data_IF_002089865786
#
_entry.id   IF_002089865786
#
_cell.length_a   1.000
_cell.length_b   1.000
_cell.length_c   1.000
_cell.angle_alpha   90.00
_cell.angle_beta   90.00
_cell.angle_gamma   90.00
#
_symmetry.space_group_name_H-M   'P 1'
#
loop_
_entity.id
_entity.type
_entity.pdbx_description
1 polymer ?
#
# COMPACT_ATOMS: atom_id res chain seq x y z
N UNK A 1 -2.22 -7.22 -15.40
CA UNK A 1 -1.09 -8.14 -14.61
C UNK A 1 -0.96 -7.27 -13.39
N UNK A 2 -0.06 -8.03 -12.99
CA UNK A 2 0.09 -7.33 -11.21
C UNK A 2 1.72 -6.93 -11.10
N UNK A 3 2.57 -5.75 -11.74
CA UNK A 3 3.56 -6.26 -11.85
C UNK A 3 4.56 -6.27 -10.91
N UNK A 4 5.25 -7.11 -10.94
CA UNK A 4 6.47 -7.91 -9.92
C UNK A 4 7.51 -7.06 -9.70
N UNK A 5 7.13 -5.55 -9.50
CA UNK A 5 8.24 -4.26 -9.39
C UNK A 5 7.61 -3.30 -7.88
N UNK A 6 8.40 -3.16 -7.48
CA UNK A 6 8.42 -2.28 -6.19
C UNK A 6 9.07 -0.96 -6.38
N UNK A 7 8.62 0.61 -6.43
CA UNK A 7 9.36 1.29 -6.00
C UNK A 7 10.56 1.59 -4.82
N UNK A 8 11.34 1.69 -4.76
CA UNK A 8 12.57 1.76 -4.01
C UNK A 8 13.22 3.19 -3.33
N UNK A 9 13.20 4.09 -4.27
CA UNK A 9 13.61 5.27 -3.74
C UNK A 9 13.09 6.46 -5.24
N UNK A 10 12.31 7.42 -4.49
CA UNK A 10 12.03 9.28 -5.06
C UNK A 10 13.98 9.33 -5.92
N UNK A 11 14.08 9.36 -7.16
CA UNK A 11 15.08 10.38 -7.52
C UNK A 11 15.05 11.98 -8.11
N UNK A 12 13.56 12.28 -8.93
CA UNK A 12 13.38 13.25 -8.97
C UNK A 12 11.88 13.13 -9.17
N UNK A 13 11.15 14.61 -8.77
CA UNK A 13 9.91 14.40 -9.51
C UNK A 13 9.14 13.98 -10.65
N UNK A 14 10.08 13.15 -11.54
CA UNK A 14 9.61 12.53 -12.27
C UNK A 14 10.22 10.94 -12.38
N UNK A 15 11.28 10.81 -11.66
CA UNK A 15 12.03 9.28 -11.55
C UNK A 15 12.24 8.66 -10.29
N UNK A 16 12.00 7.86 -9.90
CA UNK A 16 11.72 6.51 -9.18
C UNK A 16 12.70 5.53 -10.07
N UNK A 17 13.83 5.25 -8.58
CA UNK A 17 14.51 3.85 -9.11
C UNK A 17 13.36 2.50 -8.17
N UNK A 18 13.09 1.67 -8.92
CA UNK A 18 12.31 0.31 -8.98
C UNK A 18 13.11 -1.22 -9.14
N UNK A 19 13.11 -1.80 -8.50
CA UNK A 19 13.26 -3.38 -8.35
C UNK A 19 12.17 -4.46 -8.87
N UNK A 20 12.54 -4.77 -10.03
CA UNK A 20 12.23 -5.58 -10.60
C UNK A 20 11.96 -7.26 -10.20
N UNK A 21 11.41 -7.88 -9.48
CA UNK A 21 11.58 -9.19 -9.21
C UNK A 21 11.46 -10.51 -9.92
N UNK A 22 11.35 -10.40 -10.95
CA UNK A 22 11.13 -11.30 -12.39
C UNK A 22 12.94 -11.45 -12.92
N UNK A 23 13.73 -10.30 -12.83
CA UNK A 23 14.63 -9.81 -13.77
C UNK A 23 15.63 -9.84 -12.18
N UNK A 24 15.63 -9.34 -10.98
CA UNK A 24 15.85 -9.37 -10.00
C UNK A 24 17.20 -8.19 -10.55
N UNK A 25 16.64 -7.30 -10.79
CA UNK A 25 17.57 -6.26 -11.40
C UNK A 25 16.69 -4.64 -11.12
N UNK A 26 17.23 -3.85 -10.71
CA UNK A 26 16.74 -2.47 -10.34
C UNK A 26 16.50 -1.36 -12.24
N UNK A 27 15.90 -0.79 -11.84
CA UNK A 27 15.98 0.04 -13.22
C UNK A 27 15.11 1.55 -12.99
N UNK A 28 15.29 2.43 -14.04
CA UNK A 28 15.03 3.80 -13.31
C UNK A 28 13.58 3.50 -14.25
N UNK A 29 12.07 4.12 -13.47
CA UNK A 29 10.76 4.20 -14.08
C UNK A 29 10.94 6.05 -14.16
N UNK A 30 10.56 6.67 -15.70
CA UNK A 30 10.54 7.76 -15.78
C UNK A 30 9.37 8.23 -16.65
N UNK A 31 8.37 8.93 -15.55
CA UNK A 31 7.51 9.29 -15.80
C UNK A 31 7.46 10.18 -16.94
N UNK A 32 6.10 9.91 -17.69
CA UNK A 32 5.65 11.11 -18.46
C UNK A 32 5.11 12.21 -18.19
N UNK A 33 4.96 13.87 -17.81
CA UNK A 33 4.07 14.56 -17.79
C UNK A 33 5.00 14.99 -16.71
N UNK A 34 4.81 16.07 -15.83
CA UNK A 34 5.08 16.41 -14.70
C UNK A 34 3.86 15.64 -13.82
N UNK A 35 4.86 14.41 -13.05
CA UNK A 35 4.15 13.72 -11.93
C UNK A 35 4.76 14.88 -10.91
N UNK A 36 3.76 15.17 -10.34
CA UNK A 36 4.02 15.15 -9.01
C UNK A 36 3.98 13.50 -8.22
N UNK A 37 5.33 13.26 -8.56
CA UNK A 37 4.59 11.89 -7.51
C UNK A 37 4.06 12.50 -6.47
N UNK A 38 2.80 11.76 -6.57
CA UNK A 38 1.80 11.83 -5.48
C UNK A 38 2.13 11.73 -4.18
N UNK A 39 2.50 12.31 -3.06
CA UNK A 39 3.46 12.27 -2.15
C UNK A 39 2.73 11.67 -1.52
N UNK A 40 3.60 10.45 -0.60
CA UNK A 40 2.51 9.33 0.18
C UNK A 40 1.69 9.81 1.06
N UNK A 41 1.65 11.36 1.08
CA UNK A 41 0.75 12.11 2.39
C UNK A 41 -0.71 12.54 1.15
N UNK A 42 -0.39 12.69 -0.21
CA UNK A 42 -1.64 12.53 -1.06
C UNK A 42 -2.58 11.42 -0.66
N UNK A 43 -1.80 10.37 -1.20
CA UNK A 43 -2.49 9.23 -1.04
C UNK A 43 -3.32 8.94 0.22
N UNK A 44 -2.22 9.00 1.27
CA UNK A 44 -3.19 9.31 2.46
C UNK A 44 -4.12 10.19 2.67
N UNK A 45 -4.17 11.82 2.12
CA UNK A 45 -5.27 12.98 1.60
C UNK A 45 -6.12 11.69 1.16
N UNK A 46 -6.06 11.33 0.09
CA UNK A 46 -7.28 10.58 -0.57
C UNK A 46 -7.80 9.13 -0.26
N UNK A 47 -7.31 8.89 0.36
CA UNK A 47 -7.09 7.75 1.71
C UNK A 47 -8.16 7.91 2.68
N UNK A 48 -7.86 9.61 3.27
CA UNK A 48 -8.48 10.63 4.33
C UNK A 48 -10.03 10.49 3.97
N UNK A 49 -9.61 11.58 3.05
CA UNK A 49 -10.81 12.04 2.05
C UNK A 49 -12.35 11.11 2.14
N UNK A 50 -11.52 9.49 1.43
CA UNK A 50 -12.53 8.66 0.47
C UNK A 50 -12.78 8.01 1.79
N UNK A 51 -12.44 7.78 3.39
CA UNK A 51 -12.36 7.26 4.16
C UNK A 51 -13.43 8.35 5.29
N UNK A 52 -13.81 9.23 5.20
CA UNK A 52 -14.58 10.15 5.99
C UNK A 52 -15.67 10.36 4.87
N UNK A 53 -15.93 10.62 3.76
CA UNK A 53 -16.81 11.22 3.12
C UNK A 53 -17.69 9.43 2.62
N UNK A 54 -16.90 9.06 1.76
CA UNK A 54 -18.05 7.30 1.02
C UNK A 54 -18.39 6.60 2.15
N UNK A 55 -17.72 5.94 2.95
CA UNK A 55 -17.96 5.32 4.12
C UNK A 55 -19.22 5.83 5.16
N UNK A 56 -19.09 6.85 5.84
CA UNK A 56 -20.24 7.02 6.16
C UNK A 56 -21.38 7.42 5.69
N UNK A 57 -21.40 7.57 4.86
CA UNK A 57 -22.60 7.98 3.31
C UNK A 57 -23.64 6.54 2.88
N UNK A 58 -22.50 5.57 2.74
CA UNK A 58 -22.72 4.14 2.39
C UNK A 58 -23.61 3.42 3.77
N UNK A 59 -22.94 3.63 4.66
CA UNK A 59 -23.25 3.14 6.16
C UNK A 59 -24.51 3.81 6.74
N UNK A 60 -24.72 4.99 6.68
CA UNK A 60 -25.79 5.64 6.97
C UNK A 60 -27.19 6.02 6.09
N UNK A 61 -26.80 4.98 5.16
CA UNK A 61 -27.96 4.79 4.19
C UNK A 61 -28.33 3.45 4.81
N UNK A 62 -28.13 2.55 5.34
CA UNK A 62 -28.04 0.86 5.52
C UNK A 62 -28.73 0.80 6.84
N UNK A 63 -29.65 1.77 7.19
CA UNK A 63 -30.48 1.23 8.59
C UNK A 63 -31.10 -0.38 8.35
N UNK A 64 -31.29 -1.36 7.51
CA UNK A 64 -31.59 -2.45 7.02
C UNK A 64 -30.17 -3.30 7.76
N UNK A 65 -29.51 -2.71 8.11
CA UNK A 65 -28.38 -3.86 9.01
C UNK A 65 -27.96 -4.15 10.32
N UNK A 66 -29.70 -3.20 11.03
CA UNK A 66 -29.88 -3.38 12.36
C UNK A 66 -30.13 -5.24 12.43
N UNK A 67 -30.33 -5.97 11.65
CA UNK A 67 -31.25 -6.86 11.73
C UNK A 67 -30.14 -7.94 11.08
N UNK A 68 -29.24 -7.64 10.82
CA UNK A 68 -28.10 -9.08 9.87
C UNK A 68 -26.81 -9.34 11.14
N UNK A 69 -26.56 -10.08 11.47
CA UNK A 69 -25.66 -11.12 12.31
C UNK A 69 -24.33 -10.05 12.21
N UNK A 70 -23.59 -9.35 13.23
CA UNK A 70 -22.44 -9.08 13.13
C UNK A 70 -21.54 -9.15 12.35
N UNK A 71 -21.01 -10.53 12.19
CA UNK A 71 -20.40 -11.06 11.11
C UNK A 71 -20.39 -11.25 9.83
N UNK A 72 -21.82 -10.95 9.61
CA UNK A 72 -22.15 -10.36 8.01
C UNK A 72 -21.95 -9.43 7.93
N UNK A 73 -22.19 -8.16 8.70
CA UNK A 73 -21.78 -7.14 8.53
C UNK A 73 -20.81 -6.59 8.35
N UNK A 74 -19.56 -6.95 9.42
CA UNK A 74 -18.40 -7.08 9.32
C UNK A 74 -17.97 -7.75 7.99
N UNK A 75 -17.94 -8.09 7.49
CA UNK A 75 -17.69 -8.96 5.92
C UNK A 75 -17.92 -7.82 4.96
N UNK A 76 -19.46 -7.70 4.99
CA UNK A 76 -20.17 -6.88 4.09
C UNK A 76 -19.35 -5.02 4.07
N UNK A 77 -19.01 -4.65 5.52
CA UNK A 77 -18.35 -3.88 5.63
C UNK A 77 -16.93 -3.72 5.01
N UNK A 78 -16.12 -4.39 5.34
CA UNK A 78 -14.61 -4.98 4.65
C UNK A 78 -14.71 -4.83 2.78
N UNK A 79 -16.12 -5.66 2.38
CA UNK A 79 -16.10 -5.15 0.80
C UNK A 79 -16.39 -4.39 0.09
N UNK A 80 -17.00 -3.48 1.53
CA UNK A 80 -16.87 -1.97 0.51
C UNK A 80 -15.80 -1.46 0.94
N UNK A 81 -15.14 -1.22 1.79
CA UNK A 81 -13.77 -0.60 2.51
C UNK A 81 -12.82 -1.36 1.06
N UNK A 82 -12.90 -2.69 1.23
CA UNK A 82 -11.78 -3.31 0.02
C UNK A 82 -12.25 -2.71 -1.53
N UNK A 83 -13.53 -2.39 -1.79
CA UNK A 83 -13.98 -2.07 -3.25
C UNK A 83 -13.64 -0.53 -3.53
N UNK A 84 -14.17 0.06 -2.63
CA UNK A 84 -13.33 1.92 -2.60
C UNK A 84 -11.60 1.84 -2.75
N UNK A 85 -10.75 0.74 -1.61
CA UNK A 85 -9.68 0.97 -2.01
C UNK A 85 -9.52 0.77 -3.28
N UNK A 86 -9.37 -0.65 -4.34
CA UNK A 86 -9.16 -0.86 -5.23
C UNK A 86 -9.91 0.51 -6.08
N UNK A 87 -10.89 0.61 -6.38
CA UNK A 87 -11.04 2.10 -7.03
C UNK A 87 -10.46 3.24 -6.88
N UNK A 88 -10.21 3.27 -5.89
CA UNK A 88 -9.13 4.66 -5.43
C UNK A 88 -7.68 4.40 -6.19
N UNK A 89 -7.25 2.90 -5.78
CA UNK A 89 -5.75 2.29 -6.07
C UNK A 89 -5.57 1.99 -8.01
N UNK A 90 -6.74 1.66 -8.55
CA UNK A 90 -6.82 2.12 -9.86
C UNK A 90 -7.11 3.56 -10.48
N UNK A 91 -7.22 4.43 -9.97
CA UNK A 91 -7.76 5.79 -10.58
C UNK A 91 -6.29 6.23 -10.54
N UNK A 92 -5.59 5.80 -9.20
CA UNK A 92 -4.00 6.48 -9.01
C UNK A 92 -2.95 5.60 -10.07
N UNK A 93 -3.31 4.14 -10.37
CA UNK A 93 -2.20 3.37 -10.60
C UNK A 93 -2.85 3.72 -12.28
N UNK A 94 -3.29 3.71 -12.74
CA UNK A 94 -3.72 4.31 -14.04
C UNK A 94 -3.17 5.39 -14.64
N UNK A 95 -2.84 6.48 -13.67
CA UNK A 95 -2.18 7.49 -14.18
C UNK A 95 -0.14 7.54 -13.72
N UNK A 96 -0.29 6.26 -13.54
CA UNK A 96 1.36 5.81 -13.60
C UNK A 96 1.95 5.70 -14.54
N UNK A 97 1.96 5.97 -15.70
CA UNK A 97 2.65 5.38 -16.96
C UNK A 97 3.72 6.07 -16.98
N UNK A 98 5.08 4.82 -17.34
CA UNK A 98 6.18 5.73 -17.14
C UNK A 98 7.53 4.51 -18.33
N UNK A 99 8.17 4.98 -19.25
CA UNK A 99 9.19 4.63 -19.41
C UNK A 99 10.17 3.46 -18.50
N UNK A 100 10.75 2.26 -18.88
CA UNK A 100 11.61 1.25 -17.64
C UNK A 100 12.91 1.68 -18.56
N UNK A 101 14.02 2.00 -18.00
CA UNK A 101 15.36 2.17 -18.22
C UNK A 101 16.03 1.26 -17.35
N UNK A 102 16.58 0.62 -17.57
CA UNK A 102 17.29 -0.83 -16.96
C UNK A 102 19.07 -0.18 -17.15
N UNK A 103 19.43 0.66 -15.77
CA UNK A 103 20.92 0.36 -15.69
C UNK A 103 21.72 -0.13 -15.29
N UNK A 104 23.12 -0.15 -15.10
CA UNK A 104 23.20 -0.62 -14.08
C UNK A 104 23.81 0.18 -13.02
N UNK A 105 23.57 0.12 -11.86
CA UNK A 105 24.04 1.05 -10.78
C UNK A 105 25.00 0.79 -9.79
N UNK A 106 25.72 1.54 -9.15
CA UNK A 106 27.12 1.52 -8.53
C UNK A 106 26.61 1.32 -6.78
N UNK A 107 27.69 0.59 -6.36
CA UNK A 107 27.57 0.35 -5.23
C UNK A 107 27.01 1.28 -4.05
N UNK A 108 27.47 2.14 -4.28
CA UNK A 108 27.28 3.85 -3.88
C UNK A 108 26.06 4.46 -3.87
N UNK A 109 25.59 4.14 -5.01
CA UNK A 109 24.00 4.18 -5.38
C UNK A 109 22.85 3.13 -4.81
N UNK A 110 23.37 2.14 -4.33
CA UNK A 110 22.98 0.80 -3.99
C UNK A 110 22.71 1.05 -2.55
N UNK A 111 23.57 1.59 -1.75
CA UNK A 111 23.67 1.86 -0.75
C UNK A 111 22.40 2.82 -0.04
N UNK A 112 22.47 3.99 -0.90
CA UNK A 112 21.62 5.31 -0.72
C UNK A 112 20.21 4.46 -0.59
N UNK A 113 19.87 3.46 -1.50
CA UNK A 113 18.86 2.92 -1.60
C UNK A 113 18.37 2.13 -0.40
N UNK A 114 19.11 1.46 -0.21
CA UNK A 114 18.76 0.72 1.17
C UNK A 114 18.95 1.54 2.26
N UNK A 115 19.76 3.03 2.31
CA UNK A 115 19.78 3.71 3.88
C UNK A 115 18.10 3.84 4.29
N UNK A 116 17.66 4.41 2.95
CA UNK A 116 16.30 5.00 2.68
C UNK A 116 15.15 3.74 3.53
N UNK A 117 15.66 2.89 4.07
CA UNK A 117 14.46 1.45 4.45
C UNK A 117 14.00 2.11 5.88
N UNK A 118 14.91 3.11 6.64
CA UNK A 118 14.16 3.49 7.55
C UNK A 118 12.36 3.88 8.24
N UNK A 119 12.52 4.70 7.19
CA UNK A 119 11.03 5.16 7.05
C UNK A 119 9.67 4.14 6.73
N UNK A 120 10.28 3.46 5.64
CA UNK A 120 9.71 1.87 5.59
C UNK A 120 9.46 0.85 6.56
N UNK A 121 10.59 0.60 7.28
CA UNK A 121 10.34 0.33 8.65
C UNK A 121 8.94 0.44 9.67
N UNK A 122 8.76 1.83 9.24
CA UNK A 122 7.63 2.37 10.13
C UNK A 122 6.59 1.66 9.92
N UNK A 123 6.12 2.33 7.99
CA UNK A 123 5.27 1.86 7.37
C UNK A 123 5.02 0.51 7.38
N UNK A 124 5.71 -0.29 7.35
CA UNK A 124 5.46 -2.12 8.04
C UNK A 124 5.19 -2.10 8.70
N UNK A 125 5.98 -1.59 10.07
CA UNK A 125 5.13 -1.84 11.56
C UNK A 125 3.57 -1.55 11.62
N UNK A 126 3.37 -0.36 11.15
CA UNK A 126 2.03 0.60 11.21
C UNK A 126 0.90 -0.28 10.25
N UNK A 127 1.29 -1.10 9.25
CA UNK A 127 0.68 -2.42 8.36
C UNK A 127 0.25 -3.43 9.30
N UNK A 128 1.17 -3.76 9.89
CA UNK A 128 1.00 -4.94 11.37
C UNK A 128 0.30 -4.71 11.81
N UNK A 129 0.17 -3.69 12.93
CA UNK A 129 -0.72 -3.04 13.55
C UNK A 129 -2.10 -3.15 13.01
N UNK A 130 -2.19 -2.69 12.22
CA UNK A 130 -3.68 -2.44 11.41
C UNK A 130 -3.95 -3.52 11.39
N UNK A 131 -3.61 -4.37 10.72
CA UNK A 131 -3.94 -5.73 10.19
C UNK A 131 -4.54 -6.67 11.49
N UNK A 132 -2.95 -6.41 12.63
CA UNK A 132 -3.15 -7.08 13.75
C UNK A 132 -5.06 -6.94 14.53
N UNK A 133 -4.97 -5.29 14.41
CA UNK A 133 -6.21 -5.20 15.25
C UNK A 133 -7.04 -5.26 14.67
N UNK A 134 -7.12 -5.46 13.10
CA UNK A 134 -8.09 -5.84 12.15
C UNK A 134 -8.85 -7.23 12.32
N UNK A 135 -7.80 -7.95 12.82
CA UNK A 135 -8.32 -9.80 13.06
C UNK A 135 -9.10 -10.09 14.13
N UNK A 136 -8.51 -9.33 15.11
CA UNK A 136 -8.65 -8.77 16.76
C UNK A 136 -10.36 -8.62 16.73
N UNK A 137 -10.55 -7.10 16.16
CA UNK A 137 -11.87 -6.72 15.52
C UNK A 137 -12.53 -7.94 15.31
N UNK A 138 -12.25 -8.63 14.24
CA UNK A 138 -13.04 -9.90 13.65
C UNK A 138 -13.46 -10.89 14.50
N UNK A 139 -12.54 -11.02 15.35
CA UNK A 139 -12.40 -11.97 16.39
C UNK A 139 -13.59 -11.34 17.78
N UNK A 140 -13.65 -9.97 18.12
CA UNK A 140 -14.35 -9.54 18.84
C UNK A 140 -16.34 -9.78 18.30
N UNK A 141 -16.17 -9.56 16.97
CA UNK A 141 -17.54 -9.57 16.18
C UNK A 141 -17.85 -10.50 16.29
N UNK A 142 -17.01 -11.61 15.91
CA UNK A 142 -17.69 -13.24 16.31
C UNK A 142 -18.49 -13.48 17.59
N UNK A 143 -17.95 -12.89 18.33
CA UNK A 143 -18.59 -12.77 19.99
C UNK A 143 -19.94 -11.84 20.37
N UNK A 144 -19.87 -11.07 19.54
CA UNK A 144 -20.80 -9.83 19.42
C UNK A 144 -22.08 -9.82 18.36
N UNK A 145 -22.85 -9.48 19.35
CA UNK A 145 -24.78 -9.90 19.33
C UNK A 145 -25.22 -9.17 17.72
N UNK A 146 -25.41 -7.24 17.91
CA UNK A 146 -25.07 -6.80 17.06
C UNK A 146 -23.70 -5.91 16.58
N UNK A 147 -23.50 -5.49 15.71
CA UNK A 147 -22.60 -4.28 15.24
C UNK A 147 -22.89 -3.18 14.89
N UNK A 148 -22.47 -2.28 16.21
CA UNK A 148 -23.29 -0.73 15.96
C UNK A 148 -22.55 -0.16 14.94
N UNK A 149 -23.54 1.18 14.37
CA UNK A 149 -23.11 1.21 12.99
C UNK A 149 -21.41 1.85 13.02
N UNK A 150 -21.18 3.13 13.95
CA UNK A 150 -19.93 3.37 14.47
C UNK A 150 -18.79 2.18 14.50
N UNK A 151 -19.02 1.15 14.73
CA UNK A 151 -17.54 0.10 14.75
C UNK A 151 -18.06 -0.28 13.16
N UNK A 152 -19.15 -0.79 12.47
CA UNK A 152 -19.16 -0.98 11.13
C UNK A 152 -18.38 0.13 10.21
N UNK A 153 -18.20 1.42 10.46
CA UNK A 153 -17.31 2.57 9.54
C UNK A 153 -15.76 2.22 10.10
N UNK A 154 -15.64 1.99 11.79
CA UNK A 154 -14.39 1.55 11.66
C UNK A 154 -13.50 0.33 11.24
N UNK A 155 -14.60 -0.54 11.02
CA UNK A 155 -14.38 -1.79 10.05
C UNK A 155 -13.62 -1.63 8.52
N UNK A 156 -14.54 -0.65 8.08
CA UNK A 156 -14.80 -0.54 6.59
C UNK A 156 -13.28 0.66 6.38
N UNK A 157 -13.17 1.77 7.42
CA UNK A 157 -12.10 2.10 7.05
C UNK A 157 -10.71 1.39 7.91
N UNK A 158 -11.19 0.40 8.43
CA UNK A 158 -9.89 -0.51 8.87
C UNK A 158 -9.48 -1.32 7.58
N UNK A 159 -10.19 -2.10 7.12
CA UNK A 159 -9.84 -2.33 5.61
C UNK A 159 -9.23 -1.79 4.55
N UNK A 160 -10.27 -0.70 4.35
CA UNK A 160 -9.56 0.09 3.06
C UNK A 160 -8.11 0.65 3.66
N UNK A 161 -7.94 1.27 4.49
CA UNK A 161 -6.33 1.48 4.92
C UNK A 161 -5.54 0.17 4.60
N UNK A 162 -6.14 -0.96 5.24
CA UNK A 162 -5.14 -1.98 5.19
C UNK A 162 -4.69 -2.07 3.60
N UNK A 163 -5.82 -2.22 2.83
CA UNK A 163 -5.91 -2.31 1.23
C UNK A 163 -5.06 -1.68 0.71
N UNK A 164 -5.34 -0.35 0.71
CA UNK A 164 -4.55 0.80 0.53
C UNK A 164 -3.01 0.97 0.55
N UNK A 165 -2.66 0.51 1.69
CA UNK A 165 -1.18 0.69 1.88
C UNK A 165 -0.28 -0.47 1.48
N UNK A 166 -1.10 -1.61 1.69
CA UNK A 166 -0.65 -2.93 0.90
C UNK A 166 -0.59 -2.33 -0.64
N UNK A 167 -1.24 -2.51 -1.44
CA UNK A 167 -1.32 -1.99 -2.62
C UNK A 167 -0.15 -0.83 -2.85
N UNK A 168 -0.44 0.28 -2.50
CA UNK A 168 0.44 1.41 -2.54
C UNK A 168 1.69 1.59 -2.61
N UNK A 169 2.08 0.69 -1.41
CA UNK A 169 3.09 1.45 -0.45
C UNK A 169 4.13 -0.16 -0.79
N UNK A 170 2.99 -1.20 -1.12
CA UNK A 170 4.02 -2.91 -0.69
C UNK A 170 4.94 -3.14 0.22
N UNK A 171 4.38 -2.62 1.38
CA UNK A 171 5.35 -2.62 2.74
C UNK A 171 6.38 -3.96 2.45
N UNK A 172 5.53 -5.07 2.69
CA UNK A 172 6.08 -6.37 2.48
C UNK A 172 6.98 -6.73 1.56
N UNK A 173 6.62 -6.46 0.11
CA UNK A 173 7.61 -6.82 -0.80
C UNK A 173 8.53 -5.83 -0.95
N UNK A 174 8.43 -4.47 -0.60
CA UNK A 174 9.81 -3.71 -0.75
C UNK A 174 10.61 -4.44 0.60
N UNK A 175 10.24 -4.77 1.92
CA UNK A 175 11.28 -4.99 2.26
C UNK A 175 12.28 -6.75 1.73
N UNK A 176 11.35 -7.48 0.98
CA UNK A 176 11.95 -8.48 0.24
C UNK A 176 12.67 -7.75 -0.74
N UNK A 177 12.32 -6.85 -1.62
CA UNK A 177 13.54 -6.16 -2.67
C UNK A 177 14.20 -5.32 -2.23
N UNK A 178 14.88 -4.96 -0.62
CA UNK A 178 15.90 -5.05 0.18
C UNK A 178 16.79 -6.00 0.58
N UNK A 179 16.28 -6.92 1.18
CA UNK A 179 16.51 -8.31 1.64
C UNK A 179 17.39 -8.84 0.32
N UNK A 180 16.74 -8.86 -1.21
CA UNK A 180 17.42 -9.30 -2.15
C UNK A 180 18.85 -7.99 -2.28
N UNK A 181 18.57 -7.20 -2.61
CA UNK A 181 19.48 -6.43 -2.32
C UNK A 181 20.69 -6.12 -2.00
N UNK A 182 20.65 -6.47 -0.54
CA UNK A 182 21.67 -6.31 0.70
C UNK A 182 22.27 -7.71 -0.06
N UNK A 183 21.99 -9.01 0.01
CA UNK A 183 22.23 -10.01 -1.01
C UNK A 183 23.36 -9.91 -1.97
N UNK A 184 22.56 -9.63 -2.93
CA UNK A 184 23.38 -9.02 -4.38
C UNK A 184 24.93 -8.52 -3.83
N UNK A 185 24.50 -7.26 -2.88
CA UNK A 185 25.96 -5.98 -2.46
C UNK A 185 26.78 -7.56 -2.40
N UNK A 186 26.60 -8.19 -1.15
CA UNK A 186 27.64 -8.88 -0.25
C UNK A 186 28.14 -10.46 -1.60
N UNK A 187 27.12 -10.16 -2.59
CA UNK A 187 27.50 -11.19 -3.80
C UNK A 187 29.05 -10.61 -4.54
N UNK A 188 29.13 -9.49 -4.05
CA UNK A 188 29.90 -8.20 -4.99
C UNK A 188 28.97 -8.13 -6.62
N UNK A 189 27.84 -8.25 -6.68
CA UNK A 189 27.11 -7.79 -8.00
C UNK A 189 27.34 -6.19 -8.56
N UNK A 190 27.75 -5.41 -7.75
CA UNK A 190 27.77 -4.04 -7.65
C UNK A 190 29.08 -3.50 -7.64
N UNK A 191 30.17 -4.54 -7.61
CA UNK A 191 31.29 -4.22 -7.63
C UNK A 191 32.30 -3.47 -8.71
N UNK A 192 31.78 -3.06 -9.87
CA UNK A 192 31.98 -2.54 -10.70
C UNK A 192 32.20 -0.64 -10.49
N UNK A 193 33.19 -0.47 -10.85
CA UNK A 193 33.17 1.39 -10.11
C UNK A 193 32.51 2.32 -10.96
#
# INVERSE_FOLDING_TARGET
MKENVVPLLCRATNESIYFDFKNQKLFIQKFTGNHEEYSKSLVVVLGLFGSTVMIPFFAKNLDFMASIPSIINYIVFSAIGYSVAKVVNLTIMNKIKGEKIYKDFDRKQVKKIIANQGDLQIIWWTQLVLITGYIIGFFICLFSGMLPIDIAIIVSLGCFLIILLQDSVRPFTYKKAIKILKKQMTEGRFMVP
#
